data_IF_349053769073
#
_entry.id   IF_349053769073
#
_cell.length_a   1.000
_cell.length_b   1.000
_cell.length_c   1.000
_cell.angle_alpha   90.00
_cell.angle_beta   90.00
_cell.angle_gamma   90.00
#
_symmetry.space_group_name_H-M   'P 1'
#
loop_
_entity.id
_entity.type
_entity.pdbx_description
1 polymer ?
#
# COMPACT_ATOMS: atom_id res chain seq x y z
N UNK A 1 -40.56 8.33 -4.14
CA UNK A 1 -40.04 6.43 -4.09
C UNK A 1 -38.37 6.96 -4.09
N UNK A 2 -37.44 7.04 -2.69
CA UNK A 2 -35.91 7.21 -3.28
C UNK A 2 -35.45 5.85 -2.87
N UNK A 3 -35.03 5.32 -3.68
CA UNK A 3 -34.02 4.33 -3.28
C UNK A 3 -32.95 4.75 -2.43
N UNK A 4 -32.72 4.04 -1.09
CA UNK A 4 -31.25 3.91 -0.34
C UNK A 4 -29.98 3.38 -0.67
N UNK A 5 -29.24 3.50 -1.88
CA UNK A 5 -28.06 2.93 -1.57
C UNK A 5 -27.45 2.47 -0.72
N UNK A 6 -28.00 1.31 -0.41
CA UNK A 6 -26.61 0.55 0.86
C UNK A 6 -25.12 0.01 0.08
N UNK A 7 -24.16 0.89 0.53
CA UNK A 7 -22.92 0.18 0.62
C UNK A 7 -22.20 -0.62 1.26
N UNK A 8 -21.63 -1.79 0.90
CA UNK A 8 -21.29 -3.02 1.83
C UNK A 8 -19.85 -2.73 1.80
N UNK A 9 -19.15 -2.80 2.75
CA UNK A 9 -17.51 -3.53 2.25
C UNK A 9 -17.19 -4.68 2.24
N UNK A 10 -17.19 -4.78 0.74
CA UNK A 10 -16.89 -6.28 -0.13
C UNK A 10 -15.45 -7.10 0.98
N UNK A 11 -14.89 -6.60 1.12
CA UNK A 11 -13.58 -6.86 1.88
C UNK A 11 -12.38 -5.93 1.45
N UNK A 12 -11.29 -6.04 1.19
CA UNK A 12 -9.81 -5.16 0.97
C UNK A 12 -9.81 -5.15 -0.77
N UNK A 13 -10.55 -4.35 -1.45
CA UNK A 13 -10.17 -4.59 -2.88
C UNK A 13 -8.45 -4.35 -2.88
N UNK A 14 -7.91 -5.63 -3.34
CA UNK A 14 -6.53 -5.99 -3.51
C UNK A 14 -5.47 -5.04 -3.59
N UNK A 15 -4.77 -4.27 -2.74
CA UNK A 15 -4.06 -3.06 -2.56
C UNK A 15 -3.02 -3.55 -3.44
N UNK A 16 -3.23 -4.12 -5.27
CA UNK A 16 -2.09 -4.24 -6.07
C UNK A 16 -1.54 -2.59 -6.40
N UNK A 17 -0.52 -2.09 -6.77
CA UNK A 17 -0.16 -1.32 -6.92
C UNK A 17 0.62 -1.24 -8.64
N UNK A 18 -0.05 -0.87 -9.60
CA UNK A 18 -0.36 -0.73 -10.74
C UNK A 18 0.87 0.12 -11.57
N UNK A 19 1.76 -0.31 -11.86
CA UNK A 19 2.99 0.60 -11.96
C UNK A 19 2.83 1.18 -13.83
N UNK A 20 2.85 2.03 -14.08
CA UNK A 20 3.03 2.64 -15.88
C UNK A 20 3.56 1.49 -16.79
N UNK A 21 4.24 0.35 -16.10
CA UNK A 21 4.45 -0.53 -17.27
C UNK A 21 3.50 -1.88 -17.12
N UNK A 22 2.56 -1.66 -15.93
CA UNK A 22 1.42 -2.44 -16.41
C UNK A 22 2.19 -3.80 -15.26
N UNK A 23 2.82 -3.88 -14.47
CA UNK A 23 3.20 -4.58 -13.64
C UNK A 23 2.25 -4.60 -11.77
N UNK A 24 2.13 -5.56 -11.63
CA UNK A 24 0.92 -5.78 -10.42
C UNK A 24 1.97 -6.02 -9.23
N UNK A 25 2.01 -5.16 -8.69
CA UNK A 25 2.92 -5.38 -7.01
C UNK A 25 1.98 -5.08 -5.88
N UNK A 26 2.50 -6.40 -5.26
CA UNK A 26 1.42 -6.51 -3.69
C UNK A 26 2.78 -5.72 -3.10
N UNK A 27 2.25 -4.73 -2.02
CA UNK A 27 2.60 -3.73 -0.86
C UNK A 27 3.35 -4.48 0.20
N UNK A 28 2.28 -5.45 0.88
CA UNK A 28 2.34 -5.66 2.28
C UNK A 28 3.81 -6.57 2.37
N UNK A 29 4.54 -7.12 1.20
CA UNK A 29 5.50 -8.53 1.51
C UNK A 29 6.22 -7.67 1.59
N UNK A 30 6.89 -5.99 0.78
CA UNK A 30 7.95 -5.48 0.34
C UNK A 30 7.79 -4.60 1.87
N UNK A 31 6.59 -4.36 1.96
CA UNK A 31 6.75 -3.79 3.34
C UNK A 31 6.96 -4.60 4.62
N UNK A 32 6.48 -5.18 4.93
CA UNK A 32 6.92 -6.18 5.82
C UNK A 32 8.52 -6.70 6.03
N UNK A 33 9.18 -7.44 4.84
CA UNK A 33 10.38 -7.28 4.42
C UNK A 33 11.12 -6.16 4.94
N UNK A 34 10.80 -5.07 4.77
CA UNK A 34 11.47 -3.41 5.29
C UNK A 34 11.47 -2.97 6.50
N UNK A 35 10.51 -3.75 7.34
CA UNK A 35 10.40 -3.27 8.85
C UNK A 35 11.40 -4.58 9.32
N UNK A 36 11.56 -5.45 9.14
CA UNK A 36 11.92 -6.43 9.71
C UNK A 36 13.44 -6.10 9.33
N UNK A 37 13.84 -6.30 8.37
CA UNK A 37 15.58 -5.54 7.71
C UNK A 37 15.65 -4.46 8.57
N UNK A 38 14.53 -3.30 9.08
CA UNK A 38 15.15 -1.92 9.10
C UNK A 38 14.59 -1.53 10.39
N UNK A 39 15.17 -1.44 11.81
CA UNK A 39 14.38 -1.84 12.95
C UNK A 39 13.91 -0.15 13.33
N UNK A 40 14.67 0.12 12.94
CA UNK A 40 14.46 1.75 13.20
C UNK A 40 13.17 2.47 12.69
N UNK A 41 12.58 1.63 11.80
CA UNK A 41 11.46 2.11 10.99
C UNK A 41 10.45 1.69 11.74
N UNK A 42 9.16 2.18 11.89
CA UNK A 42 8.13 2.55 12.83
C UNK A 42 7.17 1.95 11.80
N UNK A 43 6.59 2.82 10.59
CA UNK A 43 5.92 2.80 9.80
C UNK A 43 6.33 2.90 8.31
N UNK A 44 6.32 1.66 7.24
CA UNK A 44 5.99 1.90 5.59
C UNK A 44 5.09 1.79 5.34
N UNK A 45 4.75 2.45 4.09
CA UNK A 45 3.65 2.37 3.08
C UNK A 45 4.54 2.46 1.66
N UNK A 46 4.19 1.77 1.15
CA UNK A 46 4.91 1.78 -0.59
C UNK A 46 3.60 2.33 -1.35
N UNK A 47 4.40 2.93 -2.06
CA UNK A 47 3.65 3.99 -3.61
C UNK A 47 3.83 4.07 -4.78
N UNK A 48 3.46 4.13 -5.50
CA UNK A 48 3.35 3.99 -6.88
C UNK A 48 2.36 3.68 -8.04
N UNK A 49 1.65 3.76 -7.42
CA UNK A 49 0.45 3.38 -8.74
C UNK A 49 0.26 4.60 -9.50
N UNK A 50 0.41 4.23 -10.79
CA UNK A 50 0.37 4.48 -11.94
C UNK A 50 1.89 5.68 -12.20
N UNK A 51 3.12 5.07 -11.64
CA UNK A 51 3.97 5.67 -11.99
C UNK A 51 5.14 4.47 -12.76
N UNK A 52 6.59 5.19 -13.01
CA UNK A 52 7.02 4.55 -13.60
C UNK A 52 8.31 4.38 -12.63
N UNK A 53 8.40 3.92 -11.32
CA UNK A 53 8.90 3.79 -9.95
C UNK A 53 8.02 3.61 -8.72
N UNK A 54 8.26 2.29 -8.33
CA UNK A 54 7.81 2.55 -6.57
C UNK A 54 8.58 3.81 -5.71
N UNK A 55 8.29 3.81 -4.57
CA UNK A 55 8.54 4.39 -3.80
C UNK A 55 7.92 4.16 -2.64
N UNK A 56 8.53 4.76 -1.22
CA UNK A 56 8.29 4.61 -0.03
C UNK A 56 7.88 5.42 0.89
N UNK A 57 6.61 5.77 1.88
CA UNK A 57 7.08 6.30 2.74
C UNK A 57 7.30 5.80 3.96
N UNK A 58 8.51 6.06 4.86
CA UNK A 58 8.89 6.08 5.92
C UNK A 58 8.75 6.59 7.18
N UNK A 59 7.85 6.20 7.84
CA UNK A 59 8.42 6.62 9.90
C UNK A 59 9.22 6.00 10.28
N UNK A 60 10.30 7.05 10.67
CA UNK A 60 11.32 6.62 12.15
C UNK A 60 10.66 6.94 13.08
N UNK A 61 10.95 5.48 13.97
CA UNK A 61 10.97 5.54 15.60
C UNK A 61 12.09 6.43 16.38
N UNK A 62 11.52 7.54 16.64
CA UNK A 62 12.16 8.02 17.51
C UNK A 62 11.71 8.33 18.87
N UNK A 63 13.24 8.07 19.53
CA UNK A 63 12.81 7.58 20.88
C UNK A 63 12.77 8.02 22.59
#
# INVERSE_FOLDING_TARGET
>A
MRMLSFYYITGRKKELIITKGGENIAPVPIEDCIKEEVPIISNVMLVGDDKKYLTMLVTLRVK
#
